data_IF_005114185481
#
_entry.id   IF_005114185481
#
_cell.length_a   1.000
_cell.length_b   1.000
_cell.length_c   1.000
_cell.angle_alpha   90.00
_cell.angle_beta   90.00
_cell.angle_gamma   90.00
#
_symmetry.space_group_name_H-M   'P 1'
#
loop_
_entity.id
_entity.type
_entity.pdbx_description
1 polymer ?
#
# COMPACT_ATOMS: atom_id res chain seq x y z
N UNK A 1 13.64 33.83 -68.79
CA UNK A 1 12.58 32.75 -68.49
C UNK A 1 13.72 32.65 -67.42
N UNK A 2 15.16 32.25 -67.47
CA UNK A 2 16.04 31.74 -66.16
C UNK A 2 16.37 33.00 -64.99
N UNK A 3 16.36 34.28 -65.27
CA UNK A 3 16.53 35.14 -64.55
C UNK A 3 15.02 35.27 -63.36
N UNK A 4 13.70 34.71 -64.30
CA UNK A 4 13.06 35.01 -63.20
C UNK A 4 12.58 33.69 -62.09
N UNK A 5 12.98 31.99 -62.79
CA UNK A 5 13.25 31.24 -62.01
C UNK A 5 14.18 31.82 -61.15
N UNK A 6 15.37 32.15 -61.39
CA UNK A 6 16.54 32.65 -60.16
C UNK A 6 15.55 33.40 -59.05
N UNK A 7 15.33 34.53 -59.30
CA UNK A 7 14.56 35.48 -58.35
C UNK A 7 13.37 34.90 -57.81
N UNK A 8 12.79 33.49 -58.11
CA UNK A 8 11.43 33.23 -57.32
C UNK A 8 12.49 32.36 -56.62
N UNK A 9 13.79 31.95 -57.18
CA UNK A 9 14.00 30.31 -56.27
C UNK A 9 15.03 30.98 -55.06
N UNK A 10 15.52 31.96 -55.24
CA UNK A 10 15.80 32.76 -54.09
C UNK A 10 15.08 33.60 -53.02
N UNK A 11 13.83 33.76 -53.54
CA UNK A 11 12.47 34.22 -53.00
C UNK A 11 12.22 33.17 -51.63
N UNK A 12 11.67 32.03 -52.54
CA UNK A 12 11.44 30.73 -52.31
C UNK A 12 12.19 30.33 -50.76
N UNK A 13 13.46 30.52 -51.08
CA UNK A 13 14.81 30.02 -49.75
C UNK A 13 15.08 31.03 -49.33
N UNK A 14 14.60 31.87 -49.06
CA UNK A 14 14.54 33.47 -47.66
C UNK A 14 13.10 33.25 -47.44
N UNK A 15 11.85 33.07 -47.55
CA UNK A 15 10.70 32.61 -46.93
C UNK A 15 10.69 31.57 -46.15
N UNK A 16 11.25 30.31 -47.15
CA UNK A 16 11.40 29.23 -46.09
C UNK A 16 12.64 29.63 -44.82
N UNK A 17 13.76 29.72 -44.99
CA UNK A 17 14.76 30.62 -43.87
C UNK A 17 14.17 31.47 -42.91
N UNK A 18 13.37 32.30 -43.00
CA UNK A 18 12.60 33.32 -42.29
C UNK A 18 11.43 32.58 -41.08
N UNK A 19 10.87 31.72 -42.38
CA UNK A 19 9.59 30.49 -41.51
C UNK A 19 10.14 29.29 -40.93
N UNK A 20 11.17 29.29 -40.83
CA UNK A 20 12.36 28.00 -39.95
C UNK A 20 12.69 29.11 -38.88
N UNK A 21 13.32 29.95 -38.96
CA UNK A 21 13.46 30.88 -37.59
C UNK A 21 12.58 31.31 -36.74
N UNK A 22 10.90 31.31 -37.87
CA UNK A 22 9.88 32.01 -36.83
C UNK A 22 9.67 30.95 -36.02
N UNK A 23 9.57 29.60 -36.68
CA UNK A 23 9.52 28.43 -35.73
C UNK A 23 10.35 27.94 -34.93
N UNK A 24 11.88 28.14 -35.27
CA UNK A 24 12.90 27.69 -33.95
C UNK A 24 12.63 28.95 -33.13
N UNK A 25 12.13 30.23 -33.09
CA UNK A 25 11.90 31.17 -32.20
C UNK A 25 10.81 30.84 -31.43
N UNK A 26 9.40 30.53 -32.08
CA UNK A 26 8.04 29.91 -31.69
C UNK A 26 8.28 28.84 -30.46
N UNK A 27 9.30 27.59 -31.04
CA UNK A 27 9.65 26.52 -30.58
C UNK A 27 10.47 27.26 -29.37
N UNK A 28 11.16 28.49 -29.06
CA UNK A 28 11.82 28.59 -27.95
C UNK A 28 10.89 29.64 -27.32
N UNK A 29 10.06 30.36 -27.49
CA UNK A 29 9.27 31.10 -27.14
C UNK A 29 8.13 30.11 -26.17
N UNK A 30 7.61 29.11 -26.81
CA UNK A 30 6.41 27.53 -26.44
C UNK A 30 6.96 26.72 -25.64
N UNK A 31 8.63 26.66 -25.62
CA UNK A 31 9.27 25.62 -24.79
C UNK A 31 9.65 26.05 -23.39
N UNK A 32 8.44 26.94 -22.93
CA UNK A 32 8.32 26.80 -21.75
C UNK A 32 7.58 25.40 -20.71
N UNK A 33 8.53 24.17 -21.87
CA UNK A 33 8.97 22.97 -20.82
C UNK A 33 9.61 23.60 -19.09
N UNK A 34 8.51 23.76 -18.46
CA UNK A 34 9.14 23.81 -16.93
C UNK A 34 10.20 23.06 -16.81
N UNK A 35 11.55 23.38 -16.78
CA UNK A 35 12.51 23.35 -16.17
C UNK A 35 12.20 22.13 -14.85
N UNK A 36 12.21 21.04 -15.37
CA UNK A 36 11.77 19.91 -13.86
C UNK A 36 13.11 20.83 -12.76
N UNK A 37 11.88 21.02 -12.00
CA UNK A 37 12.90 22.04 -10.80
C UNK A 37 13.56 20.58 -10.15
N UNK A 38 15.01 21.35 -10.38
CA UNK A 38 16.29 19.98 -10.12
C UNK A 38 16.16 20.00 -8.66
N UNK A 39 15.53 20.94 -7.51
CA UNK A 39 15.77 20.95 -6.07
C UNK A 39 14.21 21.22 -5.47
N UNK A 40 14.30 20.34 -4.39
CA UNK A 40 13.20 20.46 -3.61
C UNK A 40 13.38 22.15 -2.72
N UNK A 41 12.60 22.82 -3.08
CA UNK A 41 12.48 23.79 -2.19
C UNK A 41 12.35 23.84 -1.25
N UNK A 42 13.37 23.43 -0.40
CA UNK A 42 13.40 23.16 1.43
C UNK A 42 14.11 24.88 1.87
N UNK A 43 13.10 25.48 2.93
CA UNK A 43 13.27 26.55 3.32
C UNK A 43 13.50 26.50 4.98
N UNK A 44 14.59 26.20 5.98
CA UNK A 44 14.29 26.34 7.27
C UNK A 44 13.33 27.80 7.56
N UNK A 45 12.48 26.91 8.34
CA UNK A 45 10.99 28.03 8.73
C UNK A 45 11.20 27.73 10.78
N UNK A 46 11.59 28.58 11.23
CA UNK A 46 11.07 29.06 13.07
C UNK A 46 10.42 27.85 13.40
N UNK A 47 10.63 26.58 14.18
CA UNK A 47 9.55 25.77 14.47
C UNK A 47 8.21 26.04 15.51
N UNK A 48 8.26 27.44 15.86
CA UNK A 48 7.02 28.41 16.50
C UNK A 48 6.02 28.96 15.67
N UNK A 49 6.89 28.75 14.48
CA UNK A 49 5.72 29.36 13.04
C UNK A 49 4.78 28.15 12.47
N UNK A 50 5.31 27.33 13.23
CA UNK A 50 4.54 25.69 12.58
C UNK A 50 4.04 24.72 13.48
N UNK A 51 4.49 24.87 14.94
CA UNK A 51 3.85 24.00 16.12
C UNK A 51 3.68 25.03 16.87
N UNK A 52 1.80 24.49 17.49
CA UNK A 52 1.33 25.25 18.80
C UNK A 52 1.01 24.07 19.44
N UNK A 53 0.39 25.02 21.17
CA UNK A 53 0.04 24.00 21.74
C UNK A 53 -2.05 23.92 22.12
N UNK A 54 -2.16 24.64 21.05
CA UNK A 54 -3.43 24.86 20.59
C UNK A 54 -4.17 24.25 19.54
N UNK A 55 -3.20 23.38 18.92
CA UNK A 55 -3.15 22.30 17.73
C UNK A 55 -3.09 21.22 18.19
N UNK A 56 -3.68 20.16 17.29
CA UNK A 56 -3.69 18.59 17.68
C UNK A 56 -3.53 17.62 16.19
N UNK A 57 -2.73 18.13 15.36
CA UNK A 57 -1.85 17.44 14.59
C UNK A 57 -0.83 16.54 14.83
N UNK A 58 0.11 16.01 13.93
CA UNK A 58 1.37 15.55 14.35
C UNK A 58 2.19 16.57 15.43
N UNK A 59 2.77 15.30 16.58
CA UNK A 59 3.26 16.32 17.02
C UNK A 59 5.20 15.93 17.09
N UNK A 60 5.49 16.40 16.56
CA UNK A 60 7.42 16.28 15.92
C UNK A 60 8.38 16.70 16.73
N UNK A 61 8.25 17.22 17.88
CA UNK A 61 9.24 17.96 18.85
C UNK A 61 9.30 18.11 19.97
N UNK A 62 8.00 16.56 20.45
CA UNK A 62 7.59 16.17 21.75
C UNK A 62 7.54 17.50 22.71
N UNK A 63 7.62 18.34 22.72
CA UNK A 63 7.11 19.15 23.91
C UNK A 63 5.43 19.92 24.21
N UNK A 64 4.49 18.79 23.28
CA UNK A 64 3.33 19.01 23.53
C UNK A 64 2.72 20.10 22.69
N UNK A 65 3.55 20.70 21.57
CA UNK A 65 3.40 21.38 20.60
C UNK A 65 3.15 20.73 19.34
N UNK A 66 2.26 20.91 18.19
CA UNK A 66 1.64 20.30 17.44
C UNK A 66 1.79 20.59 15.93
N UNK A 67 2.01 20.51 15.06
CA UNK A 67 1.41 20.87 13.71
C UNK A 67 -0.18 20.73 13.71
N UNK A 68 -0.75 21.92 12.87
CA UNK A 68 -2.67 22.13 12.53
C UNK A 68 -2.83 20.65 11.85
N UNK A 69 -4.03 20.48 12.08
CA UNK A 69 -4.47 18.94 11.06
C UNK A 69 -4.53 19.07 9.56
N UNK A 70 -4.57 20.46 9.23
CA UNK A 70 -4.47 20.86 7.94
C UNK A 70 -2.71 20.61 7.22
N UNK A 71 -2.35 21.01 8.07
CA UNK A 71 -0.25 20.79 8.29
C UNK A 71 -0.11 19.54 8.30
N UNK A 72 -0.80 18.59 9.11
CA UNK A 72 -0.23 16.81 9.09
C UNK A 72 -0.54 16.01 7.89
N UNK A 73 -1.62 17.06 7.40
CA UNK A 73 -2.58 16.25 5.41
C UNK A 73 -0.99 16.60 5.01
N UNK A 74 -0.34 16.90 4.96
CA UNK A 74 0.86 17.14 4.15
C UNK A 74 1.79 16.40 4.44
N UNK A 75 1.73 15.10 5.19
CA UNK A 75 2.55 14.11 5.64
C UNK A 75 4.04 14.40 6.68
N UNK A 76 4.04 13.86 7.46
CA UNK A 76 5.85 13.94 7.82
C UNK A 76 6.69 12.58 7.37
N UNK A 77 7.95 12.98 7.12
CA UNK A 77 8.88 12.05 7.31
C UNK A 77 9.81 11.89 8.32
N UNK A 78 10.37 11.27 9.24
CA UNK A 78 11.00 11.57 10.46
C UNK A 78 12.03 10.38 10.13
N UNK A 79 13.44 10.90 10.08
CA UNK A 79 14.98 9.98 9.94
C UNK A 79 15.35 10.07 10.93
N UNK A 80 16.01 9.05 11.57
CA UNK A 80 16.71 9.19 12.96
C UNK A 80 17.31 7.52 13.23
N UNK A 81 18.66 7.48 13.50
CA UNK A 81 19.26 6.09 13.96
C UNK A 81 18.21 5.23 15.23
N UNK A 82 18.64 4.50 15.62
CA UNK A 82 18.24 3.75 16.65
C UNK A 82 18.81 4.49 18.15
N UNK A 83 17.39 4.56 18.73
CA UNK A 83 18.04 5.01 20.20
C UNK A 83 17.65 6.76 20.29
N UNK A 84 17.87 7.27 18.82
CA UNK A 84 17.94 9.03 19.04
C UNK A 84 16.08 9.09 19.57
N UNK A 85 15.22 8.63 19.72
CA UNK A 85 14.19 9.10 20.47
C UNK A 85 12.89 8.95 19.61
N UNK A 86 12.78 8.74 18.60
CA UNK A 86 11.80 8.69 17.43
C UNK A 86 10.88 8.31 17.90
N UNK A 87 10.60 7.14 18.81
CA UNK A 87 9.06 7.14 19.78
C UNK A 87 9.08 7.76 20.54
N UNK A 88 9.69 8.01 21.49
CA UNK A 88 9.99 8.88 23.09
C UNK A 88 9.33 10.56 22.53
N UNK A 89 9.99 10.69 21.78
CA UNK A 89 10.02 12.19 21.01
C UNK A 89 8.56 12.69 20.09
N UNK A 90 8.49 11.11 18.95
CA UNK A 90 7.32 11.84 18.29
C UNK A 90 6.12 10.89 18.37
N UNK A 91 6.67 9.69 18.21
CA UNK A 91 5.25 8.52 18.03
C UNK A 91 4.38 8.28 19.48
N UNK A 92 4.78 8.59 20.68
CA UNK A 92 4.14 8.20 22.02
C UNK A 92 3.48 9.72 22.22
N UNK A 93 4.45 11.01 22.17
CA UNK A 93 3.48 12.59 22.12
C UNK A 93 2.77 12.52 21.15
N UNK A 94 2.87 12.23 19.66
CA UNK A 94 1.68 12.31 18.97
C UNK A 94 0.51 11.54 19.47
N UNK A 95 0.79 10.02 19.86
CA UNK A 95 -0.54 9.39 20.13
C UNK A 95 -1.01 10.17 21.55
N UNK A 96 -0.73 11.14 22.46
CA UNK A 96 -1.11 11.83 23.19
C UNK A 96 -1.79 12.71 23.20
N UNK A 97 -1.59 13.56 22.42
CA UNK A 97 -1.87 14.83 21.96
C UNK A 97 -2.89 15.43 20.80
N UNK A 98 -2.53 14.20 19.52
CA UNK A 98 -3.01 14.27 18.48
C UNK A 98 -4.97 14.12 18.77
N UNK A 99 -5.45 14.49 18.12
CA UNK A 99 -6.73 13.89 17.57
C UNK A 99 -7.33 13.41 16.04
N UNK A 100 -8.17 12.60 16.05
CA UNK A 100 -8.68 11.61 14.95
C UNK A 100 -8.76 10.40 15.09
N UNK A 101 -8.72 9.54 14.10
CA UNK A 101 -8.65 8.00 14.47
C UNK A 101 -7.00 8.05 13.86
N UNK A 102 -6.56 6.97 14.57
CA UNK A 102 -4.83 6.45 14.46
C UNK A 102 -4.85 4.77 13.76
N UNK A 103 -4.11 4.92 12.72
CA UNK A 103 -3.54 3.34 12.64
C UNK A 103 -2.50 3.43 12.45
N UNK A 104 -1.84 2.39 13.37
CA UNK A 104 -0.34 2.22 14.09
C UNK A 104 0.47 1.41 13.67
N UNK A 105 1.58 1.19 12.68
CA UNK A 105 1.86 -0.01 12.91
C UNK A 105 3.19 0.26 13.92
N UNK A 106 3.22 -0.71 14.98
CA UNK A 106 4.05 -0.52 16.00
C UNK A 106 4.49 -2.18 16.17
N UNK A 107 5.60 -2.06 15.39
CA UNK A 107 5.93 -4.02 15.26
C UNK A 107 6.85 -4.24 16.34
N UNK A 108 7.60 -3.51 17.65
CA UNK A 108 7.79 -3.76 19.09
C UNK A 108 6.83 -3.57 20.05
N UNK A 109 5.69 -3.48 19.78
CA UNK A 109 4.39 -3.19 20.60
C UNK A 109 4.51 -2.17 21.73
N UNK A 110 5.62 -1.53 21.81
CA UNK A 110 6.07 -0.32 22.70
C UNK A 110 5.17 0.70 22.79
N UNK A 111 4.35 1.04 21.17
CA UNK A 111 3.55 2.25 21.57
C UNK A 111 2.27 1.93 22.44
N UNK A 112 1.64 0.53 21.55
CA UNK A 112 0.36 -0.02 22.49
C UNK A 112 0.60 -0.15 24.39
N UNK A 113 1.69 -0.62 24.64
CA UNK A 113 2.06 -1.14 25.59
C UNK A 113 2.11 0.52 26.53
N UNK A 114 2.69 1.43 26.39
CA UNK A 114 3.00 3.01 26.53
C UNK A 114 1.31 3.71 26.87
N UNK A 115 0.61 3.88 25.23
CA UNK A 115 -0.68 4.75 25.23
C UNK A 115 -1.68 3.95 24.97
N UNK A 116 -2.40 2.82 24.43
CA UNK A 116 -3.76 2.77 24.71
C UNK A 116 -4.16 2.93 26.05
N UNK A 117 -3.24 2.63 26.73
CA UNK A 117 -4.47 3.06 28.38
C UNK A 117 -5.27 4.43 28.34
N UNK A 118 -4.35 5.20 27.98
CA UNK A 118 -4.45 7.05 27.75
C UNK A 118 -5.33 7.07 26.91
N UNK A 119 -5.24 6.69 25.71
CA UNK A 119 -6.27 6.63 24.94
C UNK A 119 -7.44 5.88 24.89
N UNK A 120 -7.55 4.75 25.41
CA UNK A 120 -8.64 4.51 26.08
C UNK A 120 -9.67 5.62 26.68
N UNK A 121 -8.99 5.87 28.04
CA UNK A 121 -9.67 6.84 29.05
C UNK A 121 -9.97 8.25 28.39
N UNK A 122 -9.66 8.65 27.39
CA UNK A 122 -9.84 9.66 26.14
C UNK A 122 -11.31 9.14 25.38
N UNK A 123 -11.59 7.91 25.57
CA UNK A 123 -12.85 7.62 24.46
C UNK A 123 -12.87 6.85 23.69
N UNK A 124 -11.39 6.68 23.35
CA UNK A 124 -11.01 6.32 21.82
C UNK A 124 -11.59 4.55 21.95
N UNK A 125 -11.83 4.07 20.80
CA UNK A 125 -11.93 2.41 20.78
C UNK A 125 -10.35 2.02 20.68
N UNK A 126 -10.12 0.83 21.23
CA UNK A 126 -8.32 0.39 21.11
C UNK A 126 -9.09 -1.19 20.30
N UNK A 127 -8.33 -1.24 19.43
CA UNK A 127 -8.21 -2.10 18.18
C UNK A 127 -6.93 -2.31 18.07
N UNK A 128 -6.77 -3.93 18.12
CA UNK A 128 -4.94 -4.53 17.72
C UNK A 128 -5.15 -5.26 16.39
N UNK A 129 -3.95 -5.67 15.58
CA UNK A 129 -4.26 -6.57 14.59
C UNK A 129 -3.16 -7.31 14.72
N UNK A 130 -2.68 -8.14 15.61
CA UNK A 130 -1.63 -9.09 15.55
C UNK A 130 -1.66 -10.66 15.11
N UNK A 131 -0.90 -10.60 14.43
CA UNK A 131 -1.02 -12.34 13.41
C UNK A 131 -0.59 -13.42 14.36
N UNK A 132 0.25 -13.02 15.23
CA UNK A 132 0.59 -14.49 15.94
C UNK A 132 0.42 -14.49 17.49
N UNK A 133 -0.66 -13.41 17.84
CA UNK A 133 -2.03 -13.81 19.04
C UNK A 133 -2.95 -13.66 18.83
N UNK A 134 -3.65 -14.55 18.27
CA UNK A 134 -5.29 -14.32 17.65
C UNK A 134 -6.30 -14.11 18.79
N UNK A 135 -6.20 -14.81 19.72
CA UNK A 135 -6.96 -14.12 20.89
C UNK A 135 -7.23 -12.80 21.65
N UNK A 136 -6.03 -12.09 20.94
CA UNK A 136 -6.03 -11.01 21.35
C UNK A 136 -6.04 -9.35 19.86
N UNK A 137 -6.03 -10.80 18.88
CA UNK A 137 -6.75 -9.43 18.00
C UNK A 137 -7.94 -9.28 16.86
N UNK A 138 -8.34 -8.33 16.93
CA UNK A 138 -9.24 -8.37 15.61
C UNK A 138 -9.11 -9.33 14.01
N UNK A 139 -10.13 -9.12 13.43
CA UNK A 139 -9.77 -10.48 11.87
C UNK A 139 -9.89 -9.71 10.89
N UNK A 140 -8.78 -10.01 10.71
CA UNK A 140 -8.45 -9.22 8.79
C UNK A 140 -8.40 -9.97 8.04
N UNK A 141 -9.52 -10.28 7.21
CA UNK A 141 -9.22 -10.84 5.84
C UNK A 141 -9.21 -10.51 4.93
N UNK A 142 -8.47 -10.66 3.65
CA UNK A 142 -7.48 -9.64 2.84
C UNK A 142 -8.96 -10.13 1.48
N UNK A 143 -9.70 -11.36 1.60
CA UNK A 143 -10.51 -11.51 0.85
C UNK A 143 -11.69 -11.07 0.47
N UNK A 144 -12.23 -10.67 2.16
CA UNK A 144 -13.52 -9.98 2.27
C UNK A 144 -13.37 -8.29 1.78
N UNK A 145 -12.23 -7.77 1.43
CA UNK A 145 -11.86 -6.54 1.05
C UNK A 145 -11.74 -6.55 -0.32
N UNK A 146 -11.64 -7.20 -0.95
CA UNK A 146 -11.10 -7.44 -2.66
C UNK A 146 -12.47 -8.40 -3.56
N UNK A 147 -13.37 -7.23 -3.70
CA UNK A 147 -14.30 -7.41 -4.37
C UNK A 147 -14.87 -7.23 -5.64
N UNK A 148 -14.00 -6.59 -6.42
CA UNK A 148 -13.53 -6.65 -7.74
C UNK A 148 -12.04 -7.34 -8.13
N UNK A 149 -11.96 -7.90 -9.71
CA UNK A 149 -10.90 -8.55 -10.49
C UNK A 149 -9.67 -7.93 -10.04
N UNK A 150 -9.75 -6.36 -10.39
CA UNK A 150 -8.72 -5.42 -10.01
C UNK A 150 -7.84 -5.47 -8.45
N UNK A 151 -9.10 -5.94 -7.61
CA UNK A 151 -8.28 -5.66 -6.30
C UNK A 151 -8.02 -6.86 -6.02
N UNK A 152 -8.56 -8.54 -5.98
CA UNK A 152 -7.94 -9.61 -6.12
C UNK A 152 -6.69 -9.61 -6.42
N UNK A 153 -6.70 -9.07 -8.00
CA UNK A 153 -5.59 -9.28 -8.71
C UNK A 153 -4.14 -8.26 -7.81
N UNK A 154 -4.28 -7.10 -7.23
CA UNK A 154 -3.92 -6.26 -6.83
C UNK A 154 -3.27 -7.60 -5.37
N UNK A 155 -3.70 -8.20 -4.76
CA UNK A 155 -3.81 -9.17 -3.19
C UNK A 155 -2.93 -10.50 -4.29
N UNK A 156 -3.18 -10.86 -4.98
CA UNK A 156 -2.78 -11.79 -5.43
C UNK A 156 -1.13 -11.83 -6.19
N UNK A 157 -0.57 -10.07 -6.44
CA UNK A 157 0.31 -9.80 -7.06
C UNK A 157 1.07 -9.51 -5.48
N UNK A 158 0.76 -8.63 -4.69
CA UNK A 158 1.35 -8.68 -3.43
C UNK A 158 1.76 -9.63 -2.28
N UNK A 159 0.86 -10.98 -2.69
CA UNK A 159 1.55 -12.36 -2.00
C UNK A 159 2.79 -12.75 -2.88
N UNK A 160 2.56 -12.94 -4.31
CA UNK A 160 3.72 -13.12 -5.23
C UNK A 160 4.88 -12.50 -5.00
N UNK A 161 4.83 -11.25 -4.95
CA UNK A 161 6.08 -10.44 -5.07
C UNK A 161 6.92 -10.35 -3.61
N UNK A 162 6.23 -10.35 -2.60
CA UNK A 162 6.94 -10.95 -1.30
C UNK A 162 7.38 -11.69 -1.22
N UNK A 163 6.69 -13.04 -1.46
CA UNK A 163 7.46 -14.25 -1.34
C UNK A 163 9.01 -14.39 -1.89
N UNK A 164 8.99 -13.69 -3.29
CA UNK A 164 9.97 -13.69 -4.00
C UNK A 164 10.82 -13.29 -3.85
N UNK A 165 10.40 -11.71 -2.80
CA UNK A 165 11.33 -10.62 -3.39
C UNK A 165 11.82 -10.28 -4.35
N UNK A 166 12.74 -8.86 -4.21
CA UNK A 166 12.95 -8.38 -5.41
C UNK A 166 13.33 -8.68 -6.44
N UNK A 167 14.08 -9.91 -6.32
CA UNK A 167 14.96 -10.89 -7.60
C UNK A 167 13.91 -11.71 -7.99
N UNK A 168 12.46 -11.75 -7.71
CA UNK A 168 11.50 -12.26 -8.24
C UNK A 168 11.40 -12.18 -9.75
N UNK A 169 11.58 -10.51 -10.22
CA UNK A 169 11.39 -9.93 -11.07
C UNK A 169 12.53 -10.46 -12.43
N UNK A 170 13.13 -11.65 -11.81
CA UNK A 170 14.38 -12.36 -13.13
C UNK A 170 13.03 -13.14 -13.63
N UNK A 171 12.34 -14.02 -13.51
CA UNK A 171 11.45 -14.64 -13.83
C UNK A 171 10.17 -14.33 -13.63
N UNK A 172 9.88 -12.79 -14.18
CA UNK A 172 8.48 -12.76 -14.97
C UNK A 172 7.13 -13.77 -15.12
N UNK A 173 7.73 -14.33 -16.35
CA UNK A 173 6.94 -15.83 -16.57
C UNK A 173 5.93 -16.60 -15.02
N UNK A 174 7.29 -16.60 -14.27
CA UNK A 174 6.70 -17.78 -12.85
C UNK A 174 6.02 -16.75 -12.32
N UNK A 175 6.49 -15.78 -11.85
CA UNK A 175 5.71 -14.59 -11.39
C UNK A 175 4.09 -14.68 -12.07
N UNK A 176 4.01 -13.67 -12.94
CA UNK A 176 2.74 -14.20 -13.76
C UNK A 176 1.87 -15.04 -13.71
N UNK A 177 2.36 -16.21 -13.84
CA UNK A 177 1.78 -17.24 -14.30
C UNK A 177 0.95 -17.22 -12.31
N UNK A 178 1.57 -17.40 -11.56
CA UNK A 178 1.43 -17.55 -9.97
C UNK A 178 0.32 -16.53 -9.72
N UNK A 179 1.03 -15.09 -9.73
CA UNK A 179 -0.44 -14.23 -9.96
C UNK A 179 -1.86 -14.66 -10.41
N UNK A 180 -1.93 -15.03 -11.82
CA UNK A 180 -2.81 -15.11 -12.14
C UNK A 180 -3.76 -16.65 -11.85
N UNK A 181 -2.85 -17.71 -11.19
CA UNK A 181 -3.51 -18.80 -10.74
C UNK A 181 -3.99 -18.57 -9.22
N UNK A 182 -3.70 -17.64 -8.63
CA UNK A 182 -3.85 -17.02 -6.97
C UNK A 182 -5.05 -16.42 -7.42
N UNK A 183 -5.30 -15.54 -8.33
CA UNK A 183 -6.42 -14.29 -8.71
C UNK A 183 -7.71 -15.52 -9.29
N UNK A 184 -7.12 -16.57 -9.94
CA UNK A 184 -8.45 -17.09 -10.53
C UNK A 184 -9.00 -18.33 -9.60
N UNK A 185 -8.37 -19.14 -8.98
CA UNK A 185 -8.79 -19.73 -7.38
C UNK A 185 -9.63 -18.74 -6.29
N UNK A 186 -9.34 -17.51 -5.90
CA UNK A 186 -9.87 -16.61 -5.06
C UNK A 186 -10.76 -15.98 -5.87
N UNK A 187 -10.81 -15.75 -7.29
CA UNK A 187 -12.36 -15.58 -8.02
C UNK A 187 -13.47 -17.18 -7.69
N UNK A 188 -13.05 -17.99 -8.15
CA UNK A 188 -13.60 -18.88 -7.35
C UNK A 188 -14.37 -19.36 -6.11
N UNK A 189 -13.56 -19.28 -5.02
CA UNK A 189 -13.94 -19.09 -3.46
C UNK A 189 -14.79 -17.75 -3.33
N UNK A 190 -14.52 -16.92 -4.28
CA UNK A 190 -15.72 -15.65 -4.13
C UNK A 190 -16.66 -16.14 -4.67
N UNK A 191 -17.29 -17.39 -5.55
CA UNK A 191 -18.56 -17.57 -5.87
C UNK A 191 -18.81 -18.60 -4.74
N UNK A 192 -18.31 -19.30 -3.55
CA UNK A 192 -18.68 -19.55 -2.42
C UNK A 192 -19.25 -18.70 -1.37
N UNK A 193 -19.57 -19.64 -0.31
CA UNK A 193 -20.04 -18.41 0.74
C UNK A 193 -19.04 -18.01 1.84
N UNK A 194 -19.70 -17.08 2.69
CA UNK A 194 -17.93 -16.21 2.85
C UNK A 194 -17.25 -16.95 3.82
N UNK A 195 -17.63 -18.43 4.56
CA UNK A 195 -16.39 -18.66 5.07
C UNK A 195 -15.46 -19.60 4.44
N UNK A 196 -16.01 -20.15 3.32
CA UNK A 196 -14.54 -20.57 2.70
C UNK A 196 -13.75 -19.44 1.75
N UNK A 197 -14.19 -17.99 1.65
CA UNK A 197 -13.45 -16.80 1.12
C UNK A 197 -11.97 -16.73 1.89
N UNK A 198 -11.74 -17.46 2.44
CA UNK A 198 -10.08 -16.96 2.97
C UNK A 198 -8.99 -17.34 2.16
N UNK A 199 -7.77 -16.91 2.67
CA UNK A 199 -6.33 -17.44 1.61
C UNK A 199 -5.98 -18.74 2.55
N UNK A 200 -6.70 -18.85 3.64
CA UNK A 200 -5.86 -20.43 3.91
C UNK A 200 -6.83 -21.32 2.91
N UNK A 201 -8.21 -21.00 2.55
CA UNK A 201 -8.53 -21.90 1.60
C UNK A 201 -8.09 -21.65 0.00
N UNK A 202 -7.52 -20.75 -0.25
CA UNK A 202 -6.61 -20.84 -1.24
C UNK A 202 -5.74 -22.10 -1.35
N UNK A 203 -4.81 -22.10 -0.12
CA UNK A 203 -3.94 -23.11 0.29
C UNK A 203 -4.12 -23.90 0.24
N UNK A 204 -5.51 -24.81 0.17
CA UNK A 204 -6.36 -26.29 0.72
C UNK A 204 -6.56 -26.12 -0.97
N UNK A 205 -6.92 -25.34 -1.78
CA UNK A 205 -6.86 -25.66 -3.41
C UNK A 205 -5.72 -25.98 -3.63
N UNK A 206 -4.79 -25.60 -3.97
CA UNK A 206 -3.23 -25.49 -3.99
C UNK A 206 -2.89 -26.85 -3.76
N UNK A 207 -2.69 -27.06 -2.72
CA UNK A 207 -2.47 -28.33 -2.20
C UNK A 207 -3.48 -29.40 -3.11
N UNK A 208 -5.09 -29.40 -3.12
CA UNK A 208 -5.70 -30.90 -3.49
C UNK A 208 -5.25 -30.41 -5.05
N UNK A 209 -4.96 -29.81 -5.71
CA UNK A 209 -4.26 -29.60 -7.03
C UNK A 209 -2.95 -30.75 -7.16
N UNK A 210 -2.07 -30.08 -6.24
CA UNK A 210 -0.74 -31.16 -6.53
C UNK A 210 -1.41 -33.04 -5.75
N UNK A 211 -2.32 -33.33 -5.40
CA UNK A 211 -2.62 -34.98 -4.46
C UNK A 211 -4.22 -35.14 -4.81
N UNK A 212 -4.96 -34.26 -5.07
CA UNK A 212 -6.25 -34.84 -5.65
C UNK A 212 -7.25 -33.79 -6.62
N UNK A 213 -6.61 -33.77 -7.46
CA UNK A 213 -6.90 -32.63 -8.44
C UNK A 213 -8.39 -32.57 -9.36
N UNK A 214 -8.81 -33.88 -9.08
CA UNK A 214 -10.20 -34.08 -9.56
C UNK A 214 -11.43 -33.24 -8.01
N UNK A 215 -10.89 -33.25 -7.10
CA UNK A 215 -11.45 -32.33 -5.89
C UNK A 215 -11.61 -30.77 -6.17
N UNK A 216 -10.60 -30.17 -7.07
CA UNK A 216 -10.64 -28.66 -7.87
C UNK A 216 -11.80 -28.87 -9.12
N UNK A 217 -11.26 -29.79 -9.88
CA UNK A 217 -12.24 -29.86 -11.44
C UNK A 217 -13.49 -29.47 -10.99
N UNK A 218 -14.22 -31.09 -9.87
CA UNK A 218 -15.42 -30.71 -9.53
C UNK A 218 -15.86 -29.29 -9.20
N UNK A 219 -15.11 -28.44 -8.33
CA UNK A 219 -15.79 -27.27 -7.55
C UNK A 219 -15.46 -26.22 -9.04
N UNK A 220 -14.53 -26.40 -9.85
CA UNK A 220 -14.71 -25.28 -10.56
C UNK A 220 -15.67 -25.61 -11.96
N UNK A 221 -16.36 -26.89 -12.15
CA UNK A 221 -17.19 -27.29 -12.62
C UNK A 221 -18.57 -27.37 -12.00
N UNK A 222 -18.63 -27.25 -10.98
CA UNK A 222 -20.28 -26.40 -10.28
C UNK A 222 -20.23 -25.29 -9.99
N UNK A 223 -19.30 -24.36 -9.97
CA UNK A 223 -19.25 -23.07 -9.28
C UNK A 223 -18.39 -22.03 -10.10
N UNK A 224 -17.71 -22.17 -10.84
CA UNK A 224 -17.27 -21.80 -12.29
C UNK A 224 -18.37 -20.71 -13.53
N UNK A 225 -18.23 -19.33 -13.94
CA UNK A 225 -19.26 -19.11 -14.79
C UNK A 225 -17.87 -19.42 -16.44
N UNK A 226 -18.82 -19.91 -17.06
CA UNK A 226 -17.91 -20.14 -18.04
C UNK A 226 -16.22 -19.43 -18.77
N UNK A 227 -16.38 -17.82 -18.01
CA UNK A 227 -15.13 -17.32 -18.17
C UNK A 227 -14.07 -18.06 -17.47
N UNK A 228 -14.70 -18.53 -16.39
CA UNK A 228 -13.70 -18.38 -14.99
C UNK A 228 -12.80 -20.27 -15.36
N UNK A 229 -14.01 -20.85 -15.87
CA UNK A 229 -13.48 -22.25 -16.58
C UNK A 229 -12.99 -22.25 -17.96
N UNK A 230 -12.92 -22.17 -18.53
CA UNK A 230 -12.34 -21.53 -19.34
C UNK A 230 -10.86 -21.42 -19.32
N UNK A 231 -10.85 -20.47 -18.23
CA UNK A 231 -9.10 -19.93 -18.38
C UNK A 231 -8.78 -21.06 -17.35
N UNK A 232 -9.17 -21.65 -16.61
CA UNK A 232 -9.18 -22.81 -15.98
C UNK A 232 -8.52 -23.85 -16.76
N UNK A 233 -9.25 -24.41 -18.05
CA UNK A 233 -9.09 -25.64 -18.53
C UNK A 233 -7.56 -25.29 -19.21
N UNK A 234 -7.88 -23.68 -19.72
CA UNK A 234 -6.24 -23.05 -20.15
C UNK A 234 -4.76 -23.47 -19.57
N UNK A 235 -5.27 -23.31 -18.59
CA UNK A 235 -4.26 -23.60 -17.43
C UNK A 235 -3.82 -25.25 -17.41
N UNK A 236 -5.16 -26.18 -17.07
CA UNK A 236 -4.66 -27.10 -17.21
C UNK A 236 -4.22 -27.72 -18.62
N UNK A 237 -4.56 -27.14 -19.60
CA UNK A 237 -3.61 -27.84 -20.82
C UNK A 237 -2.35 -27.61 -20.93
N UNK A 238 -1.77 -26.24 -20.41
CA UNK A 238 -0.04 -26.07 -20.30
C UNK A 238 0.49 -27.39 -20.06
N UNK A 239 1.64 -27.24 -20.32
CA UNK A 239 2.95 -28.78 -19.62
C UNK A 239 2.96 -28.61 -18.36
N UNK A 240 3.14 -29.68 -18.11
CA UNK A 240 3.17 -30.25 -16.79
C UNK A 240 3.98 -29.49 -15.71
N UNK A 241 5.56 -29.18 -16.67
CA UNK A 241 6.66 -28.65 -15.67
C UNK A 241 5.83 -27.21 -15.40
N UNK A 242 5.28 -26.42 -16.18
CA UNK A 242 4.59 -25.26 -15.99
C UNK A 242 3.57 -25.10 -15.11
N UNK A 243 2.48 -26.04 -15.07
CA UNK A 243 1.52 -26.37 -14.02
C UNK A 243 1.84 -26.29 -13.02
N UNK A 244 3.42 -27.32 -12.29
CA UNK A 244 3.45 -27.93 -11.18
C UNK A 244 4.63 -26.87 -10.86
N UNK A 245 5.53 -25.97 -11.75
CA UNK A 245 6.14 -24.75 -11.27
C UNK A 245 5.34 -23.75 -10.98
N UNK A 246 4.22 -23.87 -11.29
CA UNK A 246 3.36 -22.56 -11.22
C UNK A 246 2.92 -22.61 -9.69
N UNK A 247 1.83 -23.65 -9.68
CA UNK A 247 1.52 -24.58 -8.32
C UNK A 247 2.66 -24.30 -6.88
N UNK A 248 3.80 -24.60 -7.54
CA UNK A 248 5.03 -24.38 -6.23
C UNK A 248 5.17 -22.93 -6.12
N UNK A 249 4.91 -21.80 -7.21
CA UNK A 249 5.25 -20.73 -6.63
C UNK A 249 4.00 -20.30 -5.67
N UNK A 250 3.23 -20.49 -5.90
CA UNK A 250 1.83 -20.22 -5.37
C UNK A 250 1.88 -20.31 -3.90
N UNK A 251 2.51 -21.92 -4.01
CA UNK A 251 2.55 -22.62 -2.44
C UNK A 251 4.00 -21.86 -1.58
N UNK A 252 4.77 -21.34 -2.10
CA UNK A 252 5.63 -20.69 -1.54
C UNK A 252 4.97 -19.22 -1.08
N UNK A 253 4.19 -18.66 -1.81
CA UNK A 253 3.74 -17.50 -1.71
C UNK A 253 2.77 -17.66 -0.76
N UNK A 254 2.03 -18.63 -0.29
CA UNK A 254 0.99 -18.86 1.03
C UNK A 254 1.34 -19.48 1.76
N UNK A 255 2.49 -19.48 1.94
CA UNK A 255 3.65 -20.64 2.85
C UNK A 255 3.22 -20.10 4.43
N UNK A 256 2.89 -18.99 4.72
CA UNK A 256 2.71 -18.19 5.75
C UNK A 256 0.91 -18.48 6.11
N UNK A 257 0.16 -18.95 5.56
CA UNK A 257 -1.09 -19.29 6.20
C UNK A 257 -0.83 -20.97 6.36
N UNK A 258 -0.04 -21.86 6.31
CA UNK A 258 0.17 -22.94 7.31
C UNK A 258 0.24 -22.59 8.82
N UNK A 259 0.10 -21.12 9.16
CA UNK A 259 0.46 -21.36 10.32
C UNK A 259 -1.02 -21.24 10.83
N UNK A 260 -1.52 -22.12 12.03
CA UNK A 260 -2.49 -21.23 12.84
C UNK A 260 -3.41 -20.26 13.16
N UNK A 261 -2.39 -19.68 13.91
CA UNK A 261 -2.32 -18.16 14.07
C UNK A 261 -3.01 -16.90 13.07
N UNK A 262 -2.54 -17.06 11.95
CA UNK A 262 -2.06 -16.42 11.07
C UNK A 262 -3.60 -16.74 10.31
N UNK A 263 -3.76 -18.26 10.05
CA UNK A 263 -5.17 -18.68 9.49
C UNK A 263 -6.34 -18.23 10.55
N UNK A 264 -6.41 -18.28 11.85
CA UNK A 264 -7.78 -17.83 12.74
C UNK A 264 -7.52 -16.25 12.50
N UNK A 265 -6.37 -15.46 12.28
CA UNK A 265 -6.59 -13.99 12.13
C UNK A 265 -7.02 -13.55 11.02
N UNK A 266 -6.88 -14.29 10.13
CA UNK A 266 -7.07 -13.96 8.56
C UNK A 266 -8.45 -14.46 8.05
N UNK A 267 -9.34 -15.10 8.90
CA UNK A 267 -10.39 -16.00 8.92
C UNK A 267 -11.54 -15.25 8.82
N UNK A 268 -11.12 -14.48 9.56
CA UNK A 268 -13.20 -13.37 9.93
C UNK A 268 -12.51 -11.80 9.83
N UNK A 269 -13.49 -11.01 9.14
CA UNK A 269 -12.73 -9.62 9.16
C UNK A 269 -13.80 -8.45 10.00
N UNK A 270 -13.47 -8.24 11.23
CA UNK A 270 -14.06 -7.37 12.10
C UNK A 270 -13.52 -5.75 11.98
N UNK A 271 -12.13 -6.07 11.39
CA UNK A 271 -12.07 -3.98 11.28
C UNK A 271 -12.93 -3.58 10.09
N UNK A 272 -14.42 -2.80 10.73
CA UNK A 272 -15.03 -1.86 9.76
C UNK A 272 -13.82 -0.37 9.35
N UNK A 273 -13.58 -0.13 8.43
CA UNK A 273 -12.67 0.66 7.70
C UNK A 273 -13.39 2.34 7.73
N UNK A 274 -14.91 2.56 7.77
CA UNK A 274 -15.83 3.07 7.65
C UNK A 274 -15.90 3.78 9.39
N UNK A 275 -15.82 3.46 10.36
CA UNK A 275 -16.05 3.16 12.12
C UNK A 275 -15.03 4.56 12.03
N UNK A 276 -13.72 4.01 11.59
CA UNK A 276 -12.66 5.38 12.07
C UNK A 276 -12.88 6.72 11.20
N UNK A 277 -13.79 6.66 10.48
CA UNK A 277 -14.79 8.36 10.67
C UNK A 277 -15.51 8.80 11.10
N UNK A 278 -16.58 7.89 11.98
CA UNK A 278 -17.65 7.87 12.87
C UNK A 278 -17.39 8.19 14.31
N UNK A 279 -16.42 6.78 14.98
CA UNK A 279 -15.71 7.55 16.22
C UNK A 279 -14.27 7.31 16.53
N UNK A 280 -13.24 7.66 17.39
CA UNK A 280 -12.55 7.93 17.41
C UNK A 280 -12.11 6.50 17.98
N UNK A 281 -11.03 5.65 16.84
CA UNK A 281 -10.68 4.45 16.98
C UNK A 281 -9.00 4.80 16.76
N UNK A 282 -7.98 4.02 18.08
CA UNK A 282 -6.52 3.53 17.49
C UNK A 282 -6.36 2.27 17.69
N UNK A 283 -6.00 1.91 15.94
CA UNK A 283 -5.98 0.39 15.77
C UNK A 283 -4.11 0.12 15.73
N UNK A 284 -3.79 -0.33 16.72
CA UNK A 284 -2.17 -0.66 17.02
C UNK A 284 -2.12 -2.59 16.07
N UNK A 285 -0.86 -2.32 15.12
CA UNK A 285 -0.59 -3.41 13.94
C UNK A 285 0.17 -3.71 14.41
N UNK A 286 0.26 -4.41 15.31
CA UNK A 286 1.45 -5.05 15.95
C UNK A 286 2.05 -7.16 15.59
N UNK A 287 3.57 -6.96 15.44
CA UNK A 287 3.92 -8.35 14.92
C UNK A 287 5.35 -8.31 15.49
N UNK A 288 5.72 -9.80 16.32
CA UNK A 288 7.17 -9.51 16.34
C UNK A 288 7.92 -8.88 16.05
N UNK A 289 9.43 -8.18 16.63
CA UNK A 289 9.88 -7.51 15.74
C UNK A 289 11.01 -8.80 14.99
N UNK A 290 11.43 -9.65 15.95
CA UNK A 290 11.97 -10.60 15.00
C UNK A 290 10.96 -11.71 13.83
N UNK A 291 9.97 -11.54 13.71
CA UNK A 291 8.89 -11.96 12.46
C UNK A 291 8.69 -10.97 11.76
N UNK A 292 8.82 -9.95 11.71
CA UNK A 292 8.59 -8.24 11.08
C UNK A 292 8.79 -8.77 9.47
N UNK A 293 9.97 -9.51 9.35
CA UNK A 293 9.71 -10.01 7.37
C UNK A 293 8.26 -10.97 7.66
N UNK A 294 8.12 -12.05 7.84
CA UNK A 294 7.12 -12.94 7.66
C UNK A 294 5.99 -12.29 7.98
N UNK A 295 5.67 -10.91 8.81
CA UNK A 295 4.02 -10.49 8.88
C UNK A 295 4.14 -9.32 7.68
N UNK A 296 5.26 -8.87 7.66
CA UNK A 296 4.90 -7.78 6.80
C UNK A 296 4.31 -7.86 5.43
N UNK A 297 3.85 -9.05 4.75
CA UNK A 297 3.22 -8.91 3.45
C UNK A 297 1.72 -8.60 4.08
N UNK A 298 1.55 -9.30 5.15
CA UNK A 298 -0.07 -9.03 5.69
C UNK A 298 -0.42 -7.62 5.96
N UNK A 299 0.53 -7.26 6.58
CA UNK A 299 0.76 -5.63 7.09
C UNK A 299 0.54 -4.83 5.79
N UNK A 300 1.20 -5.33 4.72
CA UNK A 300 1.12 -4.26 3.49
C UNK A 300 -0.21 -4.48 3.12
N UNK A 301 -0.94 -5.73 2.86
CA UNK A 301 -2.17 -5.92 2.37
C UNK A 301 -2.93 -4.95 3.12
N UNK A 302 -2.52 -5.44 4.51
CA UNK A 302 -4.11 -4.31 5.24
C UNK A 302 -3.96 -2.83 5.21
N UNK A 303 -2.60 -2.20 4.91
CA UNK A 303 -2.46 -0.81 4.68
C UNK A 303 -2.64 -0.51 3.21
N UNK A 304 -2.26 -1.48 2.35
CA UNK A 304 -2.66 -0.94 1.21
C UNK A 304 -4.36 -0.82 0.89
N UNK A 305 -5.20 -1.81 1.90
CA UNK A 305 -6.47 -2.09 1.77
C UNK A 305 -6.96 -1.26 2.23
N UNK A 306 -6.45 -0.15 2.98
CA UNK A 306 -7.14 0.92 4.43
C UNK A 306 -6.70 2.00 3.16
N UNK A 307 -5.19 2.02 2.41
CA UNK A 307 -5.17 3.48 1.63
C UNK A 307 -6.11 3.41 0.79
N UNK A 308 -6.70 2.28 -0.50
CA UNK A 308 -7.86 2.41 -1.24
C UNK A 308 -9.00 2.85 -0.88
N UNK A 309 -9.54 2.53 0.47
CA UNK A 309 -10.78 2.83 1.04
C UNK A 309 -10.84 4.16 1.45
N UNK A 310 -9.26 4.67 2.27
CA UNK A 310 -9.42 6.18 2.07
C UNK A 310 -9.39 7.14 1.03
N UNK A 311 -8.43 6.99 -0.53
CA UNK A 311 -8.73 6.97 -1.51
C UNK A 311 -9.88 6.80 -2.34
N UNK A 312 -11.24 6.21 -2.06
CA UNK A 312 -11.82 5.69 -2.37
C UNK A 312 -13.47 7.22 -3.07
N UNK A 313 -12.78 7.55 -1.38
CA UNK A 313 -13.84 8.66 -1.47
C UNK A 313 -13.47 10.09 -0.66
N UNK A 314 -14.19 11.09 -0.96
CA UNK A 314 -13.92 12.74 0.36
C UNK A 314 -14.64 12.56 1.06
N UNK A 315 -14.43 12.60 2.55
CA UNK A 315 -14.91 12.76 3.64
C UNK A 315 -16.14 14.03 4.30
N UNK A 316 -16.79 14.06 4.59
CA UNK A 316 -17.86 14.95 4.83
C UNK A 316 -17.72 16.02 6.05
N UNK A 317 -17.73 16.68 6.36
CA UNK A 317 -17.44 17.81 7.41
C UNK A 317 -17.26 17.57 8.89
N UNK A 318 -18.55 16.65 9.12
CA UNK A 318 -18.79 15.87 10.37
C UNK A 318 -17.71 14.62 10.77
N UNK A 319 -17.28 14.21 9.89
CA UNK A 319 -16.27 12.56 9.91
C UNK A 319 -15.28 13.22 10.42
N UNK A 320 -14.52 12.35 10.74
CA UNK A 320 -12.99 12.61 11.68
C UNK A 320 -11.57 12.72 10.55
N UNK A 321 -10.66 12.89 11.17
CA UNK A 321 -9.70 12.57 10.23
C UNK A 321 -8.67 11.41 11.10
N UNK A 322 -8.25 10.92 9.58
CA UNK A 322 -7.38 9.25 10.08
C UNK A 322 -6.03 9.76 10.11
N UNK A 323 -5.46 9.27 10.88
CA UNK A 323 -3.74 9.36 10.35
C UNK A 323 -3.05 8.00 10.53
N UNK A 324 -2.28 7.77 10.21
CA UNK A 324 -1.03 6.43 9.85
C UNK A 324 0.01 6.91 10.30
N UNK A 325 0.11 6.01 11.58
CA UNK A 325 1.82 6.51 12.27
C UNK A 325 2.52 5.12 11.90
N UNK A 326 3.35 4.96 10.75
CA UNK A 326 3.93 3.91 10.42
C UNK A 326 5.69 3.88 11.19
N UNK A 327 5.65 3.24 12.07
CA UNK A 327 7.46 3.04 12.82
C UNK A 327 7.24 1.86 11.50
N UNK A 328 9.35 2.23 11.48
CA UNK A 328 9.91 1.41 10.52
C UNK A 328 9.65 0.94 9.24
N UNK A 329 9.10 2.07 9.05
CA UNK A 329 8.16 1.64 7.14
C UNK A 329 8.95 1.67 6.27
N UNK A 330 10.55 1.35 6.44
CA UNK A 330 11.50 0.62 5.45
C UNK A 330 11.53 -0.71 5.47
N UNK A 331 10.71 -1.62 6.32
CA UNK A 331 10.07 -3.02 6.85
C UNK A 331 9.17 -3.53 6.07
N UNK A 332 8.02 -2.13 4.84
CA UNK A 332 6.93 -2.71 4.52
C UNK A 332 6.85 -2.46 2.93
N UNK A 333 6.69 -3.01 2.29
CA UNK A 333 6.28 -2.40 0.94
C UNK A 333 4.96 -1.92 0.64
N UNK A 334 5.07 -0.87 0.28
CA UNK A 334 3.77 -0.32 0.06
C UNK A 334 3.45 0.38 -1.37
N UNK A 335 2.91 -0.82 -2.50
CA UNK A 335 2.98 0.29 -3.63
C UNK A 335 2.12 1.26 -3.83
N UNK A 336 1.33 1.71 -3.05
CA UNK A 336 0.24 3.05 -3.53
C UNK A 336 1.00 3.50 -2.17
N UNK A 337 1.93 3.99 -1.80
CA UNK A 337 2.35 4.49 -0.70
C UNK A 337 2.16 6.21 -1.72
N UNK A 338 3.43 6.30 -2.53
CA UNK A 338 3.39 7.23 -3.35
C UNK A 338 2.32 8.06 -3.98
N UNK A 339 1.41 7.40 -3.93
CA UNK A 339 -0.24 7.86 -4.91
C UNK A 339 -0.85 8.42 -3.28
N UNK A 340 -0.64 7.82 -2.33
CA UNK A 340 -1.53 8.06 -1.21
C UNK A 340 -0.65 9.22 -0.46
N UNK A 341 0.53 9.21 -0.51
CA UNK A 341 1.50 10.83 0.02
C UNK A 341 1.06 11.75 -1.15
N UNK A 342 0.82 11.85 -2.21
CA UNK A 342 0.16 13.01 -2.88
C UNK A 342 -1.32 13.29 -3.07
N UNK A 343 -2.15 12.48 -2.30
CA UNK A 343 -3.50 12.53 -2.78
C UNK A 343 -4.29 12.86 -1.12
N UNK A 344 -3.68 12.06 0.08
CA UNK A 344 -4.40 11.89 1.12
C UNK A 344 -4.99 13.39 1.85
N UNK A 345 -4.39 14.52 1.51
CA UNK A 345 -4.32 15.41 2.07
C UNK A 345 -5.79 16.34 1.57
N UNK A 346 -6.56 15.78 0.41
CA UNK A 346 -7.72 16.22 0.37
C UNK A 346 -8.54 15.02 0.73
N UNK A 347 -8.71 13.79 1.45
CA UNK A 347 -9.13 12.65 2.43
C UNK A 347 -9.58 13.29 3.51
N UNK A 348 -8.66 14.19 3.94
CA UNK A 348 -8.50 14.42 5.79
C UNK A 348 -7.55 13.63 6.41
N UNK A 349 -6.02 12.85 5.75
CA UNK A 349 -5.64 12.12 6.06
C UNK A 349 -4.13 12.53 6.08
N UNK A 350 -3.15 12.31 7.24
CA UNK A 350 -2.47 12.29 6.81
C UNK A 350 -1.09 11.13 7.12
N UNK A 351 -0.36 11.09 6.97
CA UNK A 351 0.47 9.70 6.48
C UNK A 351 2.21 10.39 7.77
N UNK A 352 2.43 9.35 8.84
CA UNK A 352 3.95 10.01 9.45
C UNK A 352 4.58 8.85 9.13
N UNK A 353 5.69 8.84 8.41
CA UNK A 353 6.57 7.69 8.28
C UNK A 353 8.04 7.75 9.22
N UNK A 354 8.35 6.63 10.03
CA UNK A 354 9.21 6.55 10.74
C UNK A 354 10.09 5.87 10.18
N UNK A 355 11.51 6.24 9.69
CA UNK A 355 12.61 5.51 8.89
C UNK A 355 14.15 5.74 9.89
N UNK A 356 15.03 4.36 10.01
CA UNK A 356 16.46 4.61 10.68
C UNK A 356 17.18 5.25 9.51
N UNK A 357 16.90 5.08 8.69
CA UNK A 357 18.34 5.39 7.54
C UNK A 357 16.86 5.56 6.31
N UNK A 358 17.24 7.14 5.36
CA UNK A 358 17.00 7.22 4.35
C UNK A 358 17.19 6.44 3.60
N UNK A 359 18.62 5.80 2.96
CA UNK A 359 18.99 4.88 2.37
C UNK A 359 18.01 3.55 2.23
N UNK A 360 17.69 3.01 3.36
CA UNK A 360 16.25 2.10 3.13
C UNK A 360 15.48 1.98 2.68
N UNK A 361 14.43 3.14 2.32
CA UNK A 361 13.26 3.98 1.13
C UNK A 361 14.07 4.13 -0.01
N UNK A 362 15.45 4.43 -0.71
CA UNK A 362 16.12 4.31 -1.98
C UNK A 362 16.00 2.55 -2.00
N UNK A 363 16.31 1.71 -1.10
CA UNK A 363 16.32 0.63 -1.78
C UNK A 363 15.01 -0.34 -1.90
N UNK A 364 14.16 0.54 -1.28
CA UNK A 364 12.55 -0.61 -1.61
C UNK A 364 11.93 0.42 -2.26
N UNK A 365 12.10 1.58 -2.44
CA UNK A 365 11.22 2.01 -3.63
C UNK A 365 11.85 2.83 -4.96
N UNK A 366 13.27 2.66 -4.65
CA UNK A 366 14.19 3.23 -5.85
C UNK A 366 14.92 4.05 -5.48
N UNK A 367 15.62 4.61 -6.14
CA UNK A 367 16.38 6.31 -6.64
C UNK A 367 15.19 6.81 -8.12
N UNK A 368 15.00 8.12 -7.53
CA UNK A 368 14.66 8.95 -8.41
C UNK A 368 15.55 9.52 -9.27
#
# INVERSE_FOLDING_TARGET
MKIIEKIFDTSVTVLEGTFKLGLEMAETAFSGIPKKKQGYNATFTSPWTLFSSRNYGFCLIGNGKNLSAKNSYTNALVVGGTGVGKSSVVLIPSLYTMKGSFIVHDPSSELFQKTAGYLKKRGYEIKQLNFSKPESSSGFNPLQRANTSSEIQKVSSMLVQNALGKEGNKDAFWTNSAIALLAMLITLLKKLDKEYQTLYQVRILLNAMGGSPEQVDQLFSKHADQNLFNEYKSFLSADDKVTSGTVATCKAALQTFSDEAIAKVTSTDTIDMLEFRNKPIALFIQNSVADQKYYATLTSIFTEQFFSHILSRFPSENEQDIFFLIDEASSLNLPTLPLAVANVRKHRSGIMLIVQDFAQLIHNYGRF
#
